data_IF_663433384779
#
_entry.id   IF_663433384779
#
_cell.length_a   1.000
_cell.length_b   1.000
_cell.length_c   1.000
_cell.angle_alpha   90.00
_cell.angle_beta   90.00
_cell.angle_gamma   90.00
#
_symmetry.space_group_name_H-M   'P 1'
#
loop_
_entity.id
_entity.type
_entity.pdbx_description
1 polymer ?
#
# COMPACT_ATOMS: atom_id res chain seq x y z
N UNK A 1 -19.28 8.14 20.98
CA UNK A 1 -17.85 7.39 21.86
C UNK A 1 -16.82 8.36 22.20
N UNK A 2 -16.18 8.05 23.65
CA UNK A 2 -15.69 8.63 23.94
C UNK A 2 -14.12 8.55 23.42
N UNK A 3 -12.84 9.31 23.12
CA UNK A 3 -11.59 9.06 21.93
C UNK A 3 -11.04 7.95 22.99
N UNK A 4 -10.99 7.69 24.24
CA UNK A 4 -10.54 6.91 24.97
C UNK A 4 -11.15 5.47 24.55
N UNK A 5 -12.29 5.35 24.49
CA UNK A 5 -12.90 4.08 24.30
C UNK A 5 -12.75 3.41 22.51
N UNK A 6 -12.38 4.31 22.08
CA UNK A 6 -12.21 4.04 20.44
C UNK A 6 -10.47 3.85 20.31
N UNK A 7 -9.69 4.43 21.29
CA UNK A 7 -8.63 3.77 21.24
C UNK A 7 -8.17 2.24 21.44
N UNK A 8 -9.25 2.15 23.08
CA UNK A 8 -9.06 0.58 23.74
C UNK A 8 -9.17 -0.18 23.02
N UNK A 9 -10.95 -0.02 22.26
CA UNK A 9 -11.08 -1.13 21.36
C UNK A 9 -9.95 -1.48 19.91
N UNK A 10 -9.58 -0.40 19.37
CA UNK A 10 -8.42 -0.30 18.36
C UNK A 10 -7.65 -1.12 19.10
N UNK A 11 -7.05 -0.75 20.18
CA UNK A 11 -5.92 -1.21 20.87
C UNK A 11 -5.95 -2.65 21.00
N UNK A 12 -7.05 -3.16 21.31
CA UNK A 12 -7.60 -4.83 21.58
C UNK A 12 -7.52 -5.49 20.60
N UNK A 13 -7.94 -4.85 19.83
CA UNK A 13 -8.49 -5.47 18.23
C UNK A 13 -6.84 -6.03 17.25
N UNK A 14 -5.90 -4.49 17.51
CA UNK A 14 -4.67 -4.75 16.71
C UNK A 14 -3.86 -5.39 18.10
N UNK A 15 -3.97 -6.21 18.77
CA UNK A 15 -3.49 -7.22 19.52
C UNK A 15 -3.82 -8.89 19.19
N UNK A 16 -4.88 -9.16 18.39
CA UNK A 16 -5.37 -10.56 17.58
C UNK A 16 -4.50 -10.31 16.30
N UNK A 17 -3.66 -9.30 15.91
CA UNK A 17 -3.50 -8.85 14.39
C UNK A 17 -1.88 -9.84 14.88
N UNK A 18 -1.27 -11.05 13.99
CA UNK A 18 -0.24 -11.12 13.54
C UNK A 18 0.98 -10.76 12.51
N UNK A 19 1.50 -9.04 13.17
CA UNK A 19 2.04 -8.81 12.02
C UNK A 19 2.97 -9.68 11.18
N UNK A 20 3.89 -10.41 11.70
CA UNK A 20 4.91 -11.12 11.58
C UNK A 20 4.24 -12.01 10.04
N UNK A 21 3.46 -12.47 10.32
CA UNK A 21 2.73 -13.20 8.85
C UNK A 21 2.17 -12.28 8.21
N UNK A 22 1.92 -10.83 8.00
CA UNK A 22 1.85 -9.82 7.71
C UNK A 22 2.86 -9.31 6.54
N UNK A 23 3.77 -9.04 7.03
CA UNK A 23 5.20 -8.99 6.96
C UNK A 23 6.50 -9.28 7.44
N UNK A 24 7.59 -9.64 6.77
CA UNK A 24 8.53 -10.26 7.63
C UNK A 24 9.39 -9.01 8.68
N UNK A 25 9.21 -9.46 10.13
CA UNK A 25 10.25 -8.28 10.82
C UNK A 25 9.21 -7.20 10.98
N UNK A 26 8.14 -6.91 10.36
CA UNK A 26 7.36 -6.18 11.00
C UNK A 26 6.25 -6.37 12.35
N UNK A 27 6.25 -5.32 12.99
CA UNK A 27 5.78 -5.39 14.21
C UNK A 27 4.73 -4.27 14.55
N UNK A 28 4.33 -4.25 15.66
CA UNK A 28 2.69 -3.32 15.83
C UNK A 28 3.72 -1.82 16.48
N UNK A 29 3.48 -0.68 15.56
CA UNK A 29 4.03 0.38 16.26
C UNK A 29 2.83 0.67 17.19
N UNK A 30 4.15 2.28 18.29
CA UNK A 30 3.00 2.89 18.79
C UNK A 30 1.96 3.59 17.36
N UNK A 31 0.68 3.96 18.46
CA UNK A 31 -0.33 5.12 17.64
C UNK A 31 -1.03 5.98 18.32
N UNK A 32 -1.89 6.76 18.09
CA UNK A 32 -2.23 8.04 18.50
C UNK A 32 -3.79 8.30 17.76
N UNK A 33 -4.52 8.06 18.35
CA UNK A 33 -6.27 8.84 18.30
C UNK A 33 -6.50 9.94 17.98
N UNK A 34 -6.73 11.40 17.27
CA UNK A 34 -7.07 12.85 17.78
C UNK A 34 -8.09 13.08 17.44
N UNK A 35 -8.95 13.77 18.01
CA UNK A 35 -9.86 14.83 17.19
C UNK A 35 -9.62 16.04 17.48
N UNK A 36 -10.48 17.56 16.92
CA UNK A 36 -9.87 18.61 17.28
C UNK A 36 -9.38 18.94 18.64
N UNK A 37 -10.04 18.25 19.71
CA UNK A 37 -9.90 18.94 20.99
C UNK A 37 -8.69 18.01 21.51
N UNK A 38 -8.48 17.13 21.48
CA UNK A 38 -7.78 16.03 22.27
C UNK A 38 -6.86 15.01 21.63
N UNK A 39 -5.83 14.17 21.94
CA UNK A 39 -5.43 12.97 21.26
C UNK A 39 -5.27 12.13 22.43
N UNK A 40 -5.55 10.84 22.05
CA UNK A 40 -5.09 9.33 22.71
C UNK A 40 -4.13 8.53 22.33
N UNK A 41 -3.03 8.94 23.14
CA UNK A 41 -1.97 7.82 23.46
C UNK A 41 -1.65 7.02 24.34
N UNK A 42 -0.70 6.29 23.90
CA UNK A 42 -0.83 4.93 25.33
C UNK A 42 -1.92 4.68 26.19
N UNK A 43 -3.37 5.12 26.23
CA UNK A 43 -4.54 5.13 26.44
C UNK A 43 -4.61 6.57 27.52
N UNK A 44 -3.84 7.25 27.56
CA UNK A 44 -4.08 8.61 28.02
C UNK A 44 -4.16 10.32 27.12
N UNK A 45 -4.86 10.96 28.13
CA UNK A 45 -5.71 12.02 26.69
C UNK A 45 -4.69 13.26 27.09
N UNK A 46 -4.22 13.80 25.96
CA UNK A 46 -3.86 15.15 25.83
C UNK A 46 -4.63 16.26 25.14
N UNK A 47 -4.07 17.38 25.73
CA UNK A 47 -4.86 18.29 24.83
C UNK A 47 -4.34 18.21 23.25
N UNK A 48 -5.04 18.30 22.25
CA UNK A 48 -4.75 18.41 21.09
C UNK A 48 -3.55 19.41 20.33
N UNK A 49 -2.70 19.02 19.86
CA UNK A 49 -1.66 20.22 18.88
C UNK A 49 -1.35 20.35 17.46
N UNK A 50 -0.57 21.05 17.30
CA UNK A 50 -0.25 21.25 16.01
C UNK A 50 0.61 19.87 14.90
N UNK A 51 1.12 19.46 16.29
CA UNK A 51 2.18 17.82 15.76
C UNK A 51 1.32 16.73 15.32
N UNK A 52 -0.08 16.86 15.70
CA UNK A 52 -1.23 15.63 15.23
C UNK A 52 -2.18 16.13 13.92
N UNK A 53 -1.54 15.97 12.92
CA UNK A 53 -2.58 16.37 11.52
C UNK A 53 -2.29 15.33 10.61
N UNK A 54 -3.81 15.62 10.15
CA UNK A 54 -3.57 14.30 8.94
C UNK A 54 -3.77 13.08 9.53
N UNK A 55 -3.68 12.21 8.06
CA UNK A 55 -3.56 10.49 8.84
C UNK A 55 -2.15 10.65 8.04
N UNK A 56 -1.05 9.57 8.99
CA UNK A 56 -0.22 9.70 8.90
C UNK A 56 0.93 8.91 10.14
N UNK A 57 2.55 8.76 9.19
CA UNK A 57 3.40 8.93 10.60
C UNK A 57 4.24 9.70 10.85
N UNK A 58 4.47 9.92 12.34
CA UNK A 58 4.82 10.87 12.62
C UNK A 58 5.99 10.88 13.77
N UNK A 59 7.21 11.24 13.94
CA UNK A 59 8.20 11.21 15.28
C UNK A 59 7.60 12.18 16.62
N UNK A 60 7.46 11.61 17.28
CA UNK A 60 6.59 11.59 18.37
C UNK A 60 7.60 11.40 20.07
N UNK A 61 8.44 12.28 20.84
CA UNK A 61 9.05 11.68 22.09
C UNK A 61 10.16 10.88 21.57
N UNK A 62 11.02 10.85 19.94
CA UNK A 62 12.19 9.99 20.15
C UNK A 62 11.72 8.94 19.56
N UNK A 63 10.44 8.67 19.08
CA UNK A 63 9.58 7.16 18.19
C UNK A 63 8.98 7.57 17.24
N UNK A 64 8.87 7.08 15.85
CA UNK A 64 7.55 6.74 14.87
C UNK A 64 6.46 5.98 15.34
N UNK A 65 5.31 6.79 15.22
CA UNK A 65 4.25 6.53 15.98
C UNK A 65 2.78 6.62 14.59
N UNK A 66 1.97 5.84 14.58
CA UNK A 66 0.97 5.90 13.77
C UNK A 66 -0.19 7.30 14.47
N UNK A 67 -0.24 7.97 13.22
CA UNK A 67 -1.58 8.78 14.04
C UNK A 67 -2.81 8.79 13.13
N UNK A 68 -4.03 8.79 13.46
CA UNK A 68 -5.48 8.64 12.76
C UNK A 68 -6.58 9.62 13.40
N UNK A 69 -6.89 10.67 12.50
CA UNK A 69 -7.82 11.22 13.05
C UNK A 69 -9.41 10.69 12.83
N UNK A 70 -10.33 10.79 14.28
CA UNK A 70 -11.69 10.13 14.43
C UNK A 70 -12.66 11.20 14.55
N UNK A 71 -12.45 11.87 13.61
CA UNK A 71 -13.84 13.37 13.61
C UNK A 71 -14.57 12.72 12.66
N UNK A 72 -14.46 11.86 11.72
CA UNK A 72 -15.52 11.01 10.99
C UNK A 72 -16.20 10.29 11.17
N UNK A 73 -17.02 9.67 10.70
CA UNK A 73 -17.67 8.62 11.29
C UNK A 73 -16.98 7.22 10.57
N UNK A 74 -16.42 6.24 11.24
CA UNK A 74 -15.15 5.24 10.84
C UNK A 74 -16.06 3.76 11.17
N UNK A 75 -15.60 3.15 10.50
CA UNK A 75 -15.69 1.23 10.64
C UNK A 75 -14.48 0.83 11.76
N UNK A 76 -14.34 0.57 12.64
CA UNK A 76 -13.57 -0.17 13.33
C UNK A 76 -12.65 -1.03 12.77
N UNK A 77 -13.14 -1.90 11.86
CA UNK A 77 -12.12 -2.81 11.34
C UNK A 77 -11.20 -2.09 10.26
N UNK A 78 -11.62 -1.23 10.01
CA UNK A 78 -10.87 -0.22 8.55
C UNK A 78 -10.40 0.90 9.23
N UNK A 79 -10.45 1.23 10.22
CA UNK A 79 -9.68 1.94 11.13
C UNK A 79 -8.30 1.09 11.63
N UNK A 80 -8.66 -0.01 12.14
CA UNK A 80 -7.36 -0.46 12.63
C UNK A 80 -6.96 -1.06 11.29
N UNK A 81 -6.89 -1.44 10.37
CA UNK A 81 -6.28 -1.49 9.05
C UNK A 81 -5.91 -0.26 8.78
N UNK A 82 -6.25 0.80 8.43
CA UNK A 82 -5.45 2.36 8.11
C UNK A 82 -4.52 2.42 8.86
N UNK A 83 -4.61 2.38 10.17
CA UNK A 83 -3.61 2.23 11.37
C UNK A 83 -2.38 1.81 10.76
N UNK A 84 -2.66 0.18 10.60
CA UNK A 84 -1.82 -0.47 10.48
C UNK A 84 -0.72 -0.28 8.78
N UNK A 85 -1.69 0.33 7.99
CA UNK A 85 -0.61 1.35 6.92
C UNK A 85 -0.02 2.25 7.51
N UNK A 86 -0.17 3.67 8.38
CA UNK A 86 0.39 4.21 8.71
C UNK A 86 1.67 3.54 9.89
N UNK A 87 1.43 2.13 10.64
CA UNK A 87 2.51 1.85 11.22
C UNK A 87 3.35 0.90 10.22
N UNK A 88 3.01 0.58 9.07
CA UNK A 88 4.13 0.13 8.11
C UNK A 88 5.26 0.96 7.28
N UNK A 89 4.42 2.55 7.33
CA UNK A 89 5.37 3.51 6.93
C UNK A 89 6.27 3.92 8.69
N UNK A 90 6.24 3.91 9.47
CA UNK A 90 6.83 3.74 10.61
C UNK A 90 7.84 2.73 10.24
N UNK A 91 7.47 1.27 9.85
CA UNK A 91 8.77 0.53 9.80
C UNK A 91 9.49 0.68 8.39
N UNK A 92 9.07 1.06 7.18
CA UNK A 92 9.53 1.93 6.41
C UNK A 92 10.73 2.95 7.10
N UNK A 93 10.69 3.58 7.53
CA UNK A 93 11.65 4.89 8.03
C UNK A 93 12.61 4.47 8.85
N UNK A 94 12.25 3.24 10.23
CA UNK A 94 13.06 2.66 10.87
C UNK A 94 14.23 1.56 10.08
N UNK A 95 13.55 1.18 8.72
CA UNK A 95 14.22 0.29 8.07
C UNK A 95 15.24 1.28 6.65
N UNK A 96 14.96 2.38 6.75
CA UNK A 96 15.52 3.47 5.83
C UNK A 96 15.08 2.87 4.10
N UNK A 97 13.95 2.62 4.18
CA UNK A 97 13.33 2.40 2.82
C UNK A 97 13.28 3.76 1.87
N UNK A 98 14.31 3.58 1.07
CA UNK A 98 14.08 5.27 0.57
C UNK A 98 13.68 5.46 -1.09
N UNK A 99 12.77 4.52 -1.40
CA UNK A 99 12.16 4.38 -2.69
C UNK A 99 10.60 4.91 -2.47
N UNK A 100 11.02 6.41 -2.35
CA UNK A 100 9.61 7.20 -2.28
C UNK A 100 9.53 7.52 -3.61
N UNK A 101 8.69 7.77 -4.84
CA UNK A 101 8.04 8.76 -5.82
C UNK A 101 8.84 10.12 -5.62
N UNK A 102 9.14 10.26 -6.70
CA UNK A 102 9.44 11.78 -6.59
C UNK A 102 7.86 12.67 -7.19
N UNK A 103 7.09 13.50 -6.25
CA UNK A 103 5.61 13.93 -6.64
C UNK A 103 5.94 14.92 -7.57
N UNK A 104 7.12 15.81 -7.73
CA UNK A 104 7.60 16.83 -8.88
C UNK A 104 7.99 16.57 -10.10
N UNK A 105 8.01 15.30 -10.48
CA UNK A 105 8.84 14.62 -11.54
C UNK A 105 6.95 14.02 -12.11
N UNK A 106 6.15 13.53 -11.25
CA UNK A 106 4.77 13.05 -11.31
C UNK A 106 3.86 14.18 -11.72
N UNK A 107 4.04 15.46 -11.65
CA UNK A 107 3.05 16.70 -12.08
C UNK A 107 3.36 16.95 -13.45
N UNK A 108 4.45 16.29 -14.01
CA UNK A 108 4.86 16.37 -15.88
C UNK A 108 4.95 15.23 -15.99
N UNK A 109 4.18 14.32 -15.87
CA UNK A 109 3.82 13.09 -16.11
C UNK A 109 3.31 12.75 -17.51
N UNK A 110 3.64 12.23 -18.56
CA UNK A 110 3.23 13.12 -19.92
C UNK A 110 1.45 12.35 -20.12
N UNK A 111 1.20 13.06 -20.81
CA UNK A 111 -0.28 12.38 -21.31
C UNK A 111 0.06 12.55 -22.77
N UNK A 112 -0.04 10.99 -23.00
CA UNK A 112 0.07 10.04 -23.54
C UNK A 112 -0.96 8.89 -23.74
N UNK A 113 -1.90 9.14 -24.28
CA UNK A 113 -2.87 8.28 -25.13
C UNK A 113 -2.78 6.37 -24.77
N UNK A 114 -1.06 6.00 -25.86
CA UNK A 114 -0.72 4.57 -26.00
C UNK A 114 -0.41 4.37 -25.18
N UNK A 115 0.47 5.45 -23.74
CA UNK A 115 0.50 4.92 -22.81
C UNK A 115 -0.09 4.23 -21.50
N UNK A 116 -1.62 5.30 -21.59
CA UNK A 116 -2.77 4.92 -20.33
C UNK A 116 -3.46 4.20 -21.53
N UNK A 117 -3.61 3.41 -22.82
CA UNK A 117 -4.04 2.63 -23.38
C UNK A 117 -3.56 1.31 -22.21
N UNK A 118 -1.74 0.97 -22.42
CA UNK A 118 -1.01 0.58 -22.30
C UNK A 118 -1.41 0.13 -20.50
N UNK A 119 -1.58 0.91 -19.73
CA UNK A 119 -1.47 0.90 -18.32
C UNK A 119 -2.78 0.28 -17.73
N UNK A 120 -3.80 0.47 -19.12
CA UNK A 120 -5.00 -0.46 -18.78
C UNK A 120 -5.30 -1.78 -19.19
N UNK A 121 -4.10 -2.51 -19.72
CA UNK A 121 -3.63 -3.41 -19.93
C UNK A 121 -3.70 -4.35 -19.18
N UNK A 122 -2.19 -3.61 -18.92
CA UNK A 122 -1.41 -3.93 -17.41
C UNK A 122 -2.67 -4.17 -16.45
N UNK A 123 -3.46 -3.18 -15.97
CA UNK A 123 -4.46 -3.66 -15.29
C UNK A 123 -5.10 -4.77 -15.10
N UNK A 124 -5.81 -4.89 -16.10
CA UNK A 124 -6.79 -6.04 -16.61
C UNK A 124 -5.60 -7.39 -16.00
N UNK A 125 -4.15 -7.18 -16.41
CA UNK A 125 -3.46 -8.49 -16.64
C UNK A 125 -3.20 -8.68 -14.89
N UNK A 126 -3.25 -7.64 -14.29
CA UNK A 126 -3.12 -7.62 -12.92
C UNK A 126 -4.32 -8.90 -12.45
N UNK A 127 -5.57 -8.24 -12.71
CA UNK A 127 -6.76 -8.30 -12.00
C UNK A 127 -7.01 -9.90 -12.45
N UNK A 128 -6.45 -10.25 -13.62
CA UNK A 128 -6.71 -11.76 -14.27
C UNK A 128 -5.65 -12.91 -12.86
N UNK A 129 -4.34 -11.84 -13.08
CA UNK A 129 -3.51 -12.84 -12.31
C UNK A 129 -4.18 -13.11 -10.79
N UNK A 130 -5.04 -12.20 -10.09
CA UNK A 130 -5.45 -12.17 -8.58
C UNK A 130 -6.52 -13.38 -8.51
N UNK A 131 -7.49 -13.95 -10.06
CA UNK A 131 -8.13 -14.37 -10.15
C UNK A 131 -8.34 -15.92 -10.93
N UNK A 132 -6.99 -16.65 -11.16
CA UNK A 132 -6.43 -17.48 -11.81
C UNK A 132 -5.83 -18.59 -10.57
N UNK A 133 -5.85 -19.50 -10.33
CA UNK A 133 -5.39 -20.44 -9.30
C UNK A 133 -4.47 -21.49 -10.10
N UNK A 134 -4.07 -21.34 -11.24
CA UNK A 134 -3.59 -22.38 -12.46
C UNK A 134 -2.13 -21.09 -12.34
N UNK A 135 -1.23 -21.76 -11.91
CA UNK A 135 0.01 -21.27 -11.94
C UNK A 135 1.02 -20.80 -13.17
N UNK A 136 0.84 -21.86 -14.06
CA UNK A 136 1.05 -21.82 -15.72
C UNK A 136 0.02 -20.75 -15.85
N UNK A 137 -0.66 -20.16 -15.83
CA UNK A 137 -1.82 -18.82 -16.87
C UNK A 137 -1.08 -17.66 -16.03
N UNK A 138 -0.72 -18.01 -14.52
CA UNK A 138 -0.77 -16.91 -13.93
C UNK A 138 1.23 -16.61 -14.53
N UNK A 139 2.07 -17.24 -14.40
CA UNK A 139 3.17 -17.22 -14.81
C UNK A 139 2.87 -16.58 -16.18
N UNK A 140 1.80 -16.91 -17.19
CA UNK A 140 1.75 -16.29 -18.69
C UNK A 140 1.19 -14.87 -18.65
N UNK A 141 0.39 -14.90 -17.69
CA UNK A 141 -0.06 -13.24 -17.51
C UNK A 141 0.98 -12.20 -17.10
N UNK A 142 2.05 -12.71 -15.91
CA UNK A 142 3.28 -12.22 -15.67
C UNK A 142 4.06 -11.65 -16.22
N UNK A 143 4.24 -12.58 -17.40
CA UNK A 143 5.41 -12.29 -19.05
C UNK A 143 4.52 -11.09 -19.41
N UNK A 144 3.57 -11.40 -19.39
CA UNK A 144 3.08 -10.44 -20.57
C UNK A 144 2.57 -8.72 -19.85
N UNK A 145 2.43 -9.21 -18.23
CA UNK A 145 2.29 -7.49 -17.55
C UNK A 145 3.55 -6.94 -17.66
N UNK A 146 4.84 -7.56 -17.68
CA UNK A 146 5.88 -6.79 -17.86
C UNK A 146 6.69 -6.72 -18.84
N UNK A 147 6.00 -7.48 -20.13
CA UNK A 147 6.33 -6.92 -21.13
C UNK A 147 5.43 -5.50 -22.12
N UNK A 148 4.48 -5.45 -21.18
CA UNK A 148 3.22 -3.97 -21.42
C UNK A 148 4.10 -3.00 -20.57
N UNK A 149 4.50 -3.47 -19.44
CA UNK A 149 5.46 -2.17 -18.40
C UNK A 149 6.90 -2.02 -19.51
N UNK A 150 8.14 -2.43 -20.03
CA UNK A 150 9.31 -2.56 -20.70
C UNK A 150 8.74 -1.88 -21.67
N UNK A 151 7.27 -2.06 -22.61
CA UNK A 151 6.98 -1.02 -23.80
C UNK A 151 6.54 -0.08 -23.23
N UNK A 152 5.97 0.31 -21.97
CA UNK A 152 5.13 1.75 -22.09
C UNK A 152 6.78 2.25 -21.19
N UNK A 153 8.13 2.21 -20.59
CA UNK A 153 9.27 2.58 -20.30
C UNK A 153 9.33 2.95 -21.80
N UNK A 154 9.51 2.60 -23.09
CA UNK A 154 10.07 2.89 -24.30
C UNK A 154 9.15 3.92 -24.51
N UNK A 155 7.72 4.22 -24.08
CA UNK A 155 6.90 5.41 -24.10
C UNK A 155 7.44 6.55 -23.66
N UNK A 156 7.52 6.58 -22.10
CA UNK A 156 7.71 7.38 -21.36
C UNK A 156 9.12 7.49 -20.58
N UNK A 157 9.99 6.67 -20.60
CA UNK A 157 11.17 6.97 -20.67
C UNK A 157 10.99 7.08 -19.00
N UNK A 158 11.74 7.50 -18.32
CA UNK A 158 12.00 7.55 -16.64
C UNK A 158 10.90 7.91 -15.93
N UNK A 159 9.72 8.07 -16.24
CA UNK A 159 8.64 8.46 -15.54
C UNK A 159 7.77 7.11 -15.12
N UNK A 160 8.27 5.95 -15.67
CA UNK A 160 7.55 4.85 -14.92
C UNK A 160 8.03 4.40 -13.86
N UNK A 161 9.39 5.23 -13.52
CA UNK A 161 9.95 4.24 -11.67
C UNK A 161 9.14 5.58 -10.87
N UNK A 162 8.91 6.20 -11.27
CA UNK A 162 7.91 6.81 -10.10
C UNK A 162 6.93 5.99 -10.40
N UNK A 163 5.62 5.31 -10.69
CA UNK A 163 4.92 4.44 -10.93
C UNK A 163 5.33 3.82 -10.19
N UNK A 164 6.24 2.97 -10.36
CA UNK A 164 7.09 1.70 -9.65
C UNK A 164 7.61 1.78 -8.52
N UNK A 165 8.11 3.42 -8.07
CA UNK A 165 8.44 3.76 -6.36
C UNK A 165 7.30 3.62 -5.34
N UNK A 166 6.01 4.66 -6.43
CA UNK A 166 4.68 4.81 -5.42
C UNK A 166 4.11 3.21 -5.28
N UNK A 167 4.05 2.10 -6.03
CA UNK A 167 3.57 0.65 -6.13
C UNK A 167 4.10 -0.08 -5.05
N UNK A 168 5.74 0.14 -4.72
CA UNK A 168 6.65 -0.03 -3.98
C UNK A 168 6.65 0.25 -2.68
N UNK A 169 6.94 1.61 -2.23
CA UNK A 169 6.18 2.59 -1.47
C UNK A 169 4.89 2.64 -0.55
N UNK A 170 3.50 3.09 -1.35
CA UNK A 170 2.78 2.94 -0.79
C UNK A 170 1.51 1.69 -1.07
N UNK A 171 2.05 1.44 -2.20
CA UNK A 171 1.41 -0.29 -2.41
C UNK A 171 2.07 -0.98 -1.91
N UNK A 172 3.26 -0.95 -0.85
CA UNK A 172 3.27 -1.88 0.19
C UNK A 172 2.48 -1.59 1.36
N UNK A 173 2.35 -0.60 1.68
CA UNK A 173 1.60 -0.34 2.90
C UNK A 173 0.35 -0.73 2.93
N UNK A 174 -0.83 -0.79 1.53
CA UNK A 174 -1.45 -0.89 1.27
C UNK A 174 -1.88 -2.14 1.33
N UNK A 175 -0.81 -3.09 1.08
CA UNK A 175 -0.71 -4.45 0.96
C UNK A 175 -1.08 -4.60 2.21
N UNK A 176 -0.06 -4.29 2.87
CA UNK A 176 -0.13 -4.87 4.44
C UNK A 176 -1.45 -4.12 5.28
N UNK A 177 -2.08 -3.14 4.61
CA UNK A 177 -3.70 -3.05 5.49
C UNK A 177 -4.87 -4.18 5.35
N UNK A 178 -4.24 -4.21 3.63
CA UNK A 178 -5.68 -5.23 3.23
C UNK A 178 -5.01 -6.85 4.05
N UNK A 179 -3.70 -6.84 4.14
CA UNK A 179 -3.52 -8.50 4.82
C UNK A 179 -3.75 -8.38 6.13
N UNK A 180 -3.70 -6.84 7.25
CA UNK A 180 -4.41 -6.78 8.21
C UNK A 180 -5.93 -6.99 8.12
N UNK A 181 -6.97 -6.36 7.73
CA UNK A 181 -8.06 -7.01 7.07
C UNK A 181 -8.23 -8.40 6.90
N UNK A 182 -7.39 -9.14 6.51
CA UNK A 182 -7.57 -10.37 5.98
C UNK A 182 -7.94 -11.13 7.38
N UNK A 183 -7.24 -10.76 8.72
CA UNK A 183 -6.92 -11.62 9.39
C UNK A 183 -8.17 -10.80 11.02
N UNK A 184 -8.68 -9.81 10.44
CA UNK A 184 -9.42 -9.55 11.68
C UNK A 184 -10.89 -9.55 11.13
N UNK A 185 -11.09 -9.60 9.43
CA UNK A 185 -12.41 -9.31 8.70
C UNK A 185 -12.22 -9.58 7.36
N UNK A 186 -12.25 -10.95 7.00
CA UNK A 186 -12.09 -11.64 5.88
C UNK A 186 -13.18 -11.42 4.89
N UNK A 187 -14.42 -10.44 5.45
CA UNK A 187 -15.65 -10.04 4.30
C UNK A 187 -15.05 -8.58 3.77
N UNK A 188 -14.71 -8.17 4.64
CA UNK A 188 -14.05 -6.97 4.68
C UNK A 188 -12.94 -6.66 3.67
N UNK A 189 -11.98 -7.76 3.96
CA UNK A 189 -10.45 -8.03 2.85
C UNK A 189 -11.48 -8.34 1.32
N UNK A 190 -12.07 -9.08 1.48
CA UNK A 190 -12.79 -9.33 -0.11
C UNK A 190 -13.66 -8.19 -0.75
N UNK A 191 -14.26 -7.31 0.00
CA UNK A 191 -14.71 -6.41 -0.68
C UNK A 191 -13.50 -5.44 -0.84
N UNK A 192 -12.79 -4.96 0.05
CA UNK A 192 -11.79 -3.84 -0.32
C UNK A 192 -11.26 -4.26 -1.52
N UNK A 193 -11.04 -5.57 -1.47
CA UNK A 193 -9.86 -5.63 -2.49
C UNK A 193 -10.71 -6.07 -4.28
N UNK A 194 -11.88 -6.30 -4.07
CA UNK A 194 -12.81 -5.96 -5.28
C UNK A 194 -13.21 -4.62 -5.61
N UNK A 195 -12.99 -3.75 -5.01
CA UNK A 195 -13.48 -2.40 -4.94
C UNK A 195 -11.55 -2.12 -5.00
N UNK A 196 -10.61 -2.25 -4.67
CA UNK A 196 -9.45 -2.11 -6.04
C UNK A 196 -9.44 -2.22 -7.33
N UNK A 197 -9.84 -3.71 -7.73
CA UNK A 197 -9.84 -4.35 -8.73
C UNK A 197 -10.81 -3.81 -9.78
N UNK A 198 -12.18 -3.10 -9.22
CA UNK A 198 -13.42 -2.35 -9.94
C UNK A 198 -12.79 -0.60 -10.40
N UNK A 199 -11.80 -0.09 -9.23
CA UNK A 199 -10.52 0.93 -9.85
C UNK A 199 -9.76 0.78 -10.94
N UNK A 200 -9.09 -0.38 -11.22
CA UNK A 200 -8.29 -0.56 -12.39
C UNK A 200 -9.14 -0.83 -13.51
N UNK A 201 -10.48 -1.45 -13.51
CA UNK A 201 -11.26 -2.03 -14.50
C UNK A 201 -12.32 -1.08 -15.19
N UNK A 202 -12.77 0.09 -14.04
CA UNK A 202 -13.75 0.86 -14.39
C UNK A 202 -13.07 2.03 -15.05
N UNK A 203 -13.57 2.98 -16.12
CA UNK A 203 -12.98 4.42 -16.51
C UNK A 203 -13.72 5.35 -15.18
N UNK A 204 -12.45 6.23 -15.02
CA UNK A 204 -13.05 6.54 -13.74
C UNK A 204 -11.43 7.87 -14.30
N UNK A 205 -11.94 9.69 -13.52
CA UNK A 205 -10.86 9.91 -12.86
C UNK A 205 -9.42 9.41 -12.61
N UNK A 206 -9.48 8.49 -11.97
CA UNK A 206 -8.28 8.28 -11.30
C UNK A 206 -7.62 7.35 -12.20
N UNK A 207 -7.90 7.45 -13.66
CA UNK A 207 -7.03 6.57 -14.22
C UNK A 207 -5.77 7.57 -14.69
N UNK A 208 -6.14 8.64 -14.34
CA UNK A 208 -5.45 9.51 -14.95
C UNK A 208 -4.32 10.14 -13.80
N UNK A 209 -4.85 9.97 -12.48
CA UNK A 209 -3.89 9.80 -11.35
C UNK A 209 -2.97 8.61 -10.98
N UNK A 210 -2.07 8.84 -11.93
CA UNK A 210 -0.93 8.13 -11.67
C UNK A 210 -0.36 7.65 -10.21
N UNK A 211 -0.47 9.05 -9.40
CA UNK A 211 0.20 8.69 -8.11
C UNK A 211 -0.91 7.68 -7.93
N UNK A 212 -2.29 7.59 -7.20
CA UNK A 212 -3.33 7.17 -6.58
C UNK A 212 -3.63 6.08 -7.44
N UNK A 213 -3.65 5.32 -8.38
CA UNK A 213 -3.94 4.70 -8.97
C UNK A 213 -2.38 3.46 -8.67
N UNK A 214 -1.43 3.96 -8.59
CA UNK A 214 -0.24 3.19 -7.99
C UNK A 214 -0.55 2.34 -6.73
N UNK A 215 -0.98 3.40 -5.77
CA UNK A 215 -1.31 2.53 -4.50
C UNK A 215 -1.97 1.29 -4.78
N UNK A 216 -3.12 1.29 -5.11
CA UNK A 216 -3.71 -0.31 -5.78
C UNK A 216 -3.39 -1.07 -6.60
N UNK A 217 -2.35 -0.85 -7.78
CA UNK A 217 -1.70 -1.57 -8.77
C UNK A 217 -0.46 -2.44 -7.91
N UNK A 218 0.59 -1.43 -6.76
CA UNK A 218 0.87 -2.17 -5.88
C UNK A 218 0.73 -3.31 -4.83
N UNK A 219 -0.31 -2.41 -4.33
CA UNK A 219 -0.93 -3.64 -3.09
C UNK A 219 -1.55 -4.89 -4.02
N UNK A 220 -2.36 -4.54 -5.08
CA UNK A 220 -2.29 -5.63 -5.42
C UNK A 220 -1.50 -7.27 -6.73
N UNK A 221 -0.61 -6.08 -7.24
CA UNK A 221 0.30 -6.87 -7.52
C UNK A 221 1.35 -7.48 -6.38
N UNK A 222 1.33 -7.25 -5.27
CA UNK A 222 1.77 -7.93 -3.96
C UNK A 222 0.95 -8.99 -3.53
N UNK A 223 -0.22 -8.78 -3.75
CA UNK A 223 -1.13 -10.14 -3.46
C UNK A 223 -1.27 -11.01 -4.54
N UNK A 224 -1.48 -10.36 -5.67
CA UNK A 224 -1.05 -11.24 -6.76
C UNK A 224 0.29 -12.16 -6.55
N UNK A 225 0.93 -11.95 -6.12
CA UNK A 225 2.79 -12.56 -6.41
C UNK A 225 3.11 -13.52 -5.05
N UNK A 226 2.07 -13.54 -4.21
CA UNK A 226 1.69 -14.73 -2.81
C UNK A 226 3.49 -13.72 -2.13
N UNK A 227 3.30 -13.96 -0.65
CA UNK A 227 4.49 -13.31 0.18
C UNK A 227 5.91 -13.64 -0.16
N UNK A 228 5.92 -15.40 -0.53
CA UNK A 228 7.24 -15.91 -0.38
C UNK A 228 8.40 -14.99 -1.42
N UNK A 229 7.90 -14.12 -2.22
CA UNK A 229 8.80 -13.65 -3.56
C UNK A 229 9.49 -12.27 -2.73
N UNK A 230 9.39 -11.97 -1.93
CA UNK A 230 9.74 -10.74 -0.85
C UNK A 230 10.50 -10.91 0.54
N UNK A 231 11.33 -12.06 0.68
CA UNK A 231 11.65 -11.77 1.99
C UNK A 231 13.38 -11.24 1.34
N UNK A 232 13.38 -10.21 1.66
CA UNK A 232 14.43 -9.08 0.97
C UNK A 232 14.35 -7.70 2.12
N UNK A 233 16.05 -7.04 2.12
CA UNK A 233 15.91 -5.85 3.16
C UNK A 233 14.94 -4.41 2.82
N UNK A 234 14.15 -3.70 2.58
CA UNK A 234 13.79 -2.80 2.58
C UNK A 234 14.80 -1.41 2.23
N UNK A 235 16.09 -2.06 2.55
CA UNK A 235 16.94 -0.83 2.73
C UNK A 235 17.75 -1.47 1.15
N UNK A 236 17.68 -1.08 -0.07
CA UNK A 236 17.33 -1.47 -1.21
C UNK A 236 16.59 0.05 -2.13
N UNK A 237 17.41 0.13 -3.56
CA UNK A 237 16.91 1.25 -4.11
C UNK A 237 15.80 0.54 -5.67
N UNK A 238 15.84 -0.73 -5.37
CA UNK A 238 15.52 -1.78 -5.93
C UNK A 238 13.63 -1.53 -5.81
N UNK A 239 13.10 -1.41 -6.62
CA UNK A 239 11.52 -1.84 -6.80
C UNK A 239 11.14 -2.81 -6.45
N UNK A 240 9.75 -3.55 -5.96
CA UNK A 240 9.14 -4.48 -6.35
C UNK A 240 9.54 -5.36 -7.14
N UNK A 241 9.11 -4.56 -8.73
CA UNK A 241 9.25 -4.96 -10.03
C UNK A 241 10.86 -5.45 -10.67
N UNK A 242 11.39 -4.49 -9.82
CA UNK A 242 13.27 -4.64 -10.34
C UNK A 242 13.59 -6.06 -9.74
N UNK A 243 13.23 -6.05 -8.74
CA UNK A 243 13.84 -7.63 -8.00
C UNK A 243 12.30 -8.68 -8.50
N UNK A 244 11.21 -8.75 -8.95
CA UNK A 244 10.98 -9.23 -9.37
C UNK A 244 11.80 -9.94 -10.95
N UNK A 245 12.19 -8.64 -11.68
CA UNK A 245 12.61 -9.25 -12.72
C UNK A 245 14.02 -9.70 -12.54
N UNK A 246 14.80 -9.19 -11.82
CA UNK A 246 16.04 -9.94 -11.82
C UNK A 246 16.15 -11.54 -10.86
N UNK A 247 15.10 -11.52 -10.16
CA UNK A 247 15.20 -13.07 -9.61
C UNK A 247 14.24 -13.93 -10.45
N UNK A 248 13.63 -13.85 -10.97
CA UNK A 248 12.76 -14.80 -12.20
C UNK A 248 13.07 -14.59 -13.39
N UNK A 249 13.67 -16.30 -13.10
CA UNK A 249 13.99 -17.27 -14.75
C UNK A 249 13.04 -16.73 -15.66
N UNK A 250 12.08 -16.60 -15.59
CA UNK A 250 10.51 -16.55 -16.49
C UNK A 250 11.54 -15.19 -17.81
N UNK A 251 12.10 -14.11 -17.14
CA UNK A 251 12.24 -13.09 -17.90
C UNK A 251 13.81 -13.07 -18.52
N UNK A 252 14.06 -14.27 -18.49
CA UNK A 252 15.24 -14.42 -19.10
C UNK A 252 15.13 -14.86 -20.78
N UNK A 253 15.10 -13.64 -21.25
CA UNK A 253 14.62 -13.95 -22.97
C UNK A 253 15.55 -13.55 -23.31
#
# INVERSE_FOLDING_TARGET
MELKEVYQQVNSKLEDVNFSLIWKDFQKYPFALYNKNEVCIDGNLIPWDDRFLGNTSIEYQGKNIAIWNIEKSYDLDILCANLVHEMFHCYQKDKRDNRFPNDFIMLDYPDDIVNYSLKYEENKLLVNMLNTNDETIKNQLLTQFASIRNKRKQIIGDFIYQEFRTETFEGSAEFVALKTMQQISPIKFQEQVQKYCDILLKPSELYFDIRRISYFVGALFLLALDNNLFDYDLFTEETHFDLLTKNCSIFDI
#
